data_IF_698632796467
#
_entry.id   IF_698632796467
#
_cell.length_a   1.000
_cell.length_b   1.000
_cell.length_c   1.000
_cell.angle_alpha   90.00
_cell.angle_beta   90.00
_cell.angle_gamma   90.00
#
_symmetry.space_group_name_H-M   'P 1'
#
loop_
_entity.id
_entity.type
_entity.pdbx_description
1 polymer ?
#
# COMPACT_ATOMS: atom_id res chain seq x y z
N UNK A 1 -11.33 -0.31 -15.04
CA UNK A 1 -12.01 -0.11 -14.01
C UNK A 1 -11.91 1.48 -13.71
N UNK A 2 -12.98 2.17 -12.95
CA UNK A 2 -13.11 3.19 -12.57
C UNK A 2 -12.93 3.35 -10.96
N UNK A 3 -11.46 3.82 -9.81
CA UNK A 3 -11.44 3.29 -8.95
C UNK A 3 -11.92 4.85 -7.89
N UNK A 4 -12.47 4.83 -6.68
CA UNK A 4 -13.21 5.94 -6.17
C UNK A 4 -12.68 5.43 -4.83
N UNK A 5 -11.08 6.31 -4.48
CA UNK A 5 -10.75 5.83 -3.13
C UNK A 5 -11.37 6.91 -2.31
N UNK A 6 -12.11 6.59 -0.90
CA UNK A 6 -12.56 7.15 0.29
C UNK A 6 -12.12 7.62 1.69
N UNK A 7 -12.06 8.51 1.83
CA UNK A 7 -11.67 8.23 3.64
C UNK A 7 -13.04 8.45 3.92
N UNK A 8 -13.33 7.75 5.29
CA UNK A 8 -14.47 7.70 6.08
C UNK A 8 -14.07 8.56 7.09
N UNK A 9 -15.38 8.61 8.41
CA UNK A 9 -15.29 9.00 9.53
C UNK A 9 -14.27 8.75 10.77
N UNK A 10 -13.95 7.45 10.35
CA UNK A 10 -13.07 6.56 11.02
C UNK A 10 -11.51 6.53 10.92
N UNK A 11 -11.37 7.34 9.87
CA UNK A 11 -9.94 7.64 9.55
C UNK A 11 -9.08 8.42 10.53
N UNK A 12 -9.44 9.23 11.01
CA UNK A 12 -8.63 9.98 12.34
C UNK A 12 -8.63 8.87 13.51
N UNK A 13 -9.03 8.30 13.33
CA UNK A 13 -8.43 6.42 14.61
C UNK A 13 -7.00 6.30 14.00
N UNK A 14 -6.40 6.24 13.12
CA UNK A 14 -5.10 6.15 12.31
C UNK A 14 -4.21 7.41 12.50
N UNK A 15 -4.43 8.74 13.74
CA UNK A 15 -3.44 9.21 13.45
C UNK A 15 -2.67 8.55 14.74
N UNK A 16 -0.94 9.02 14.96
CA UNK A 16 -0.68 9.78 14.20
C UNK A 16 -0.59 9.88 12.32
N UNK A 17 -0.52 8.53 11.65
CA UNK A 17 -0.16 8.08 10.96
C UNK A 17 -0.77 8.84 9.72
N UNK A 18 -2.10 9.60 9.67
CA UNK A 18 -2.96 9.99 8.96
C UNK A 18 -2.52 11.85 9.51
N UNK A 19 -1.67 12.36 10.28
CA UNK A 19 -2.02 13.69 10.44
C UNK A 19 -1.70 14.11 8.88
N UNK A 20 -0.09 13.94 8.46
CA UNK A 20 0.21 14.71 7.08
C UNK A 20 0.14 14.12 5.90
N UNK A 21 -0.89 13.14 5.73
CA UNK A 21 -0.88 12.40 4.77
C UNK A 21 -2.24 11.73 4.76
N UNK A 22 -3.07 11.41 3.60
CA UNK A 22 -4.04 10.77 3.62
C UNK A 22 -3.78 8.90 4.06
N UNK A 23 -4.68 8.17 4.02
CA UNK A 23 -4.86 7.46 4.58
C UNK A 23 -4.13 6.15 3.26
N UNK A 24 -4.52 6.08 2.58
CA UNK A 24 -4.39 5.43 1.15
C UNK A 24 -2.48 5.74 0.93
N UNK A 25 -2.33 6.75 1.44
CA UNK A 25 -0.59 6.57 0.80
C UNK A 25 0.20 6.37 2.12
N UNK A 26 -0.53 5.46 3.37
CA UNK A 26 0.28 4.53 4.41
C UNK A 26 0.71 3.62 3.48
N UNK A 27 1.98 3.11 3.47
CA UNK A 27 3.02 2.12 2.85
C UNK A 27 2.51 1.11 3.94
N UNK A 28 2.32 -0.21 3.30
CA UNK A 28 2.08 -1.58 4.45
C UNK A 28 1.83 -2.34 3.21
N UNK A 29 3.26 -3.42 3.28
CA UNK A 29 3.49 -4.65 2.74
C UNK A 29 3.78 -4.10 1.43
N UNK A 30 5.10 -3.29 1.47
CA UNK A 30 5.73 -2.38 0.58
C UNK A 30 4.85 -1.62 -0.94
N UNK A 31 3.25 -1.93 -0.53
CA UNK A 31 2.75 -0.98 -1.90
C UNK A 31 1.65 -0.10 -0.10
N UNK A 32 1.11 1.09 -1.32
CA UNK A 32 0.20 1.75 -0.67
C UNK A 32 -1.11 1.60 -1.26
N UNK A 33 -2.46 1.80 -0.83
CA UNK A 33 -3.04 1.68 -1.54
C UNK A 33 -3.45 2.06 -2.83
N UNK A 34 -3.27 3.23 -3.08
CA UNK A 34 -3.32 4.56 -4.30
C UNK A 34 -1.97 3.78 -4.98
N UNK A 35 -1.07 2.87 -5.10
CA UNK A 35 -0.32 2.20 -5.69
C UNK A 35 -1.09 1.07 -6.48
N UNK A 36 -1.90 0.10 -5.89
CA UNK A 36 -2.58 -0.83 -6.68
C UNK A 36 -3.54 -0.35 -7.08
N UNK A 37 -4.68 0.79 -6.19
CA UNK A 37 -5.43 1.17 -7.56
C UNK A 37 -5.67 1.66 -8.78
N UNK A 38 -3.72 2.99 -8.67
CA UNK A 38 -3.66 3.21 -10.28
C UNK A 38 -3.01 1.49 -10.91
N UNK A 39 -2.88 0.90 -10.96
CA UNK A 39 -2.29 -0.17 -11.67
C UNK A 39 -3.38 -1.26 -11.76
N UNK A 40 -4.47 -1.45 -11.32
CA UNK A 40 -5.59 -1.56 -11.44
C UNK A 40 -6.94 -0.95 -12.08
N UNK A 41 -6.76 0.32 -11.84
CA UNK A 41 -7.64 0.67 -12.06
C UNK A 41 -7.59 1.90 -13.49
N UNK A 42 -7.87 1.70 -14.74
CA UNK A 42 -7.73 2.75 -15.71
C UNK A 42 -7.92 4.40 -15.80
N UNK A 43 -8.90 4.70 -14.25
CA UNK A 43 -9.20 5.97 -13.31
C UNK A 43 -9.16 5.52 -12.55
N UNK A 44 -8.41 6.93 -11.19
CA UNK A 44 -8.06 6.82 -10.14
C UNK A 44 -8.78 8.04 -9.34
N UNK A 45 -10.16 8.28 -8.55
CA UNK A 45 -10.33 9.05 -8.15
C UNK A 45 -10.30 9.34 -6.73
N UNK A 46 -9.86 10.33 -5.56
CA UNK A 46 -9.90 10.40 -4.29
C UNK A 46 -10.76 11.39 -3.43
N UNK A 47 -11.30 10.75 -2.94
CA UNK A 47 -11.68 11.78 -2.01
C UNK A 47 -11.42 12.10 -0.46
N UNK A 48 -10.91 12.63 0.00
CA UNK A 48 -10.14 12.95 1.22
C UNK A 48 -10.23 14.07 2.24
N UNK A 49 -10.34 14.34 3.20
CA UNK A 49 -10.12 15.35 4.05
C UNK A 49 -9.69 16.69 3.25
N UNK A 50 -10.64 17.62 3.71
CA UNK A 50 -10.66 18.98 2.95
C UNK A 50 -9.18 19.58 2.73
N UNK A 51 -8.80 19.33 4.13
CA UNK A 51 -7.10 19.79 3.93
C UNK A 51 -6.30 19.66 3.24
N UNK A 52 -6.47 17.78 2.42
CA UNK A 52 -5.50 17.22 2.10
C UNK A 52 -5.57 17.86 0.47
N UNK A 53 -6.28 18.50 0.00
CA UNK A 53 -6.91 18.61 -1.50
C UNK A 53 -6.08 18.70 -2.13
N UNK A 54 -5.33 20.43 -1.53
CA UNK A 54 -3.58 20.80 -2.44
C UNK A 54 -2.69 19.99 -2.05
N UNK A 55 -2.71 19.11 -1.19
CA UNK A 55 -1.71 18.32 -0.97
C UNK A 55 -1.38 16.99 -2.42
N UNK A 56 -2.99 16.55 -2.22
CA UNK A 56 -3.18 15.71 -3.50
C UNK A 56 -2.80 15.91 -4.54
N UNK A 57 -3.63 17.06 -4.78
CA UNK A 57 -3.22 17.49 -6.06
C UNK A 57 -2.04 17.49 -6.22
N UNK A 58 -1.03 17.91 -5.57
CA UNK A 58 0.20 18.15 -6.27
C UNK A 58 1.11 16.71 -6.13
N UNK A 59 0.89 16.16 -5.29
CA UNK A 59 1.68 14.78 -5.14
C UNK A 59 1.19 13.75 -5.64
N UNK A 60 -0.10 13.82 -6.67
CA UNK A 60 -0.59 13.16 -6.97
C UNK A 60 -1.41 13.07 -8.51
N UNK A 61 -0.54 14.36 -9.27
CA UNK A 61 -1.00 14.79 -10.53
C UNK A 61 -1.55 14.11 -11.47
N UNK A 62 -1.93 12.77 -11.52
CA UNK A 62 -2.50 11.87 -12.28
C UNK A 62 -3.88 11.39 -11.75
N UNK A 63 -4.37 11.55 -10.98
CA UNK A 63 -5.54 11.60 -10.63
C UNK A 63 -6.80 11.84 -11.21
N UNK A 64 -7.54 11.22 -11.56
CA UNK A 64 -9.01 11.42 -12.81
C UNK A 64 -9.98 12.77 -11.41
N UNK A 65 -10.74 13.43 -12.21
CA UNK A 65 -11.31 14.75 -11.47
C UNK A 65 -12.31 14.66 -12.68
N UNK A 66 -14.01 14.88 -11.51
CA UNK A 66 -14.77 14.66 -12.21
C UNK A 66 -15.27 15.92 -13.33
N UNK A 67 -14.41 16.86 -13.20
CA UNK A 67 -14.17 17.79 -14.42
C UNK A 67 -13.67 17.37 -15.79
N UNK A 68 -13.12 16.13 -16.06
CA UNK A 68 -12.52 15.71 -16.82
C UNK A 68 -13.51 14.63 -17.76
N UNK A 69 -14.60 14.25 -17.22
CA UNK A 69 -15.84 13.13 -18.06
C UNK A 69 -16.48 12.80 -16.82
N UNK A 70 -17.32 11.52 -17.58
CA UNK A 70 -17.93 10.73 -17.15
C UNK A 70 -17.34 9.88 -16.42
N UNK A 71 -17.63 8.97 -14.95
CA UNK A 71 -16.97 7.73 -14.87
C UNK A 71 -16.83 6.29 -15.54
N UNK A 72 -15.87 5.71 -15.95
CA UNK A 72 -16.55 5.07 -16.72
C UNK A 72 -16.51 3.50 -15.66
N UNK A 73 -17.57 2.52 -16.27
CA UNK A 73 -18.10 1.45 -15.80
C UNK A 73 -16.71 0.35 -15.98
N UNK A 74 -16.28 -0.89 -15.32
CA UNK A 74 -16.84 -0.89 -14.52
C UNK A 74 -16.60 0.06 -12.81
N UNK A 75 -16.92 0.56 -11.94
CA UNK A 75 -17.17 1.71 -10.61
C UNK A 75 -16.29 0.37 -9.51
N UNK A 76 -15.16 0.89 -8.64
CA UNK A 76 -15.11 0.38 -7.34
C UNK A 76 -14.97 1.45 -6.60
N UNK A 77 -15.61 1.41 -5.08
CA UNK A 77 -15.49 2.40 -4.24
C UNK A 77 -15.07 1.94 -3.15
N UNK A 78 -14.02 2.32 -2.91
CA UNK A 78 -12.46 1.41 -1.92
C UNK A 78 -12.34 2.61 -1.03
N UNK A 79 -12.74 2.21 0.50
CA UNK A 79 -12.21 3.02 1.69
C UNK A 79 -10.88 2.92 1.49
N UNK A 80 -10.64 4.06 1.91
CA UNK A 80 -8.97 4.55 2.04
C UNK A 80 -8.11 3.82 3.16
N UNK A 81 -9.12 2.83 4.37
CA UNK A 81 -8.75 2.33 5.23
C UNK A 81 -8.18 0.65 4.99
N UNK A 82 -8.83 0.53 4.01
CA UNK A 82 -8.23 -1.01 3.15
C UNK A 82 -6.54 -1.06 3.27
N UNK A 83 -6.95 -2.27 3.84
CA UNK A 83 -4.82 -3.05 3.38
C UNK A 83 -4.74 -2.84 2.45
N UNK A 84 -3.78 -2.66 2.03
CA UNK A 84 -3.79 -2.99 0.40
C UNK A 84 -2.49 -4.09 -0.09
N UNK A 85 -3.34 -5.05 0.05
CA UNK A 85 -2.98 -6.38 -0.13
C UNK A 85 -3.13 -7.11 -1.76
N UNK A 86 -2.22 -7.38 -2.31
CA UNK A 86 -2.79 -7.94 -3.32
C UNK A 86 -3.58 -9.19 -4.23
N UNK A 87 -3.77 -9.86 -3.00
CA UNK A 87 -4.99 -10.73 -3.60
C UNK A 87 -6.03 -10.24 -3.21
N UNK A 88 -6.61 -9.07 -2.77
CA UNK A 88 -7.94 -8.46 -2.82
C UNK A 88 -7.85 -7.86 -4.08
N UNK A 89 -7.25 -6.87 -4.25
CA UNK A 89 -7.51 -6.68 -5.87
C UNK A 89 -7.83 -7.42 -6.65
N UNK A 90 -6.79 -9.17 -6.93
CA UNK A 90 -7.12 -9.54 -7.65
C UNK A 90 -8.59 -10.36 -7.70
N UNK A 91 -9.01 -10.62 -6.54
CA UNK A 91 -10.21 -10.85 -5.96
C UNK A 91 -11.35 -10.31 -6.60
N UNK A 92 -11.08 -8.93 -6.69
CA UNK A 92 -12.26 -7.91 -6.87
C UNK A 92 -12.39 -8.06 -8.43
N UNK A 93 -10.86 -7.82 -9.28
CA UNK A 93 -11.15 -7.98 -10.44
C UNK A 93 -12.09 -8.94 -11.18
N UNK A 94 -12.02 -10.28 -10.00
CA UNK A 94 -12.31 -11.18 -11.13
C UNK A 94 -13.53 -11.20 -10.37
N UNK A 95 -14.09 -10.90 -9.63
CA UNK A 95 -15.39 -10.42 -9.33
C UNK A 95 -16.25 -9.44 -10.40
N UNK A 96 -15.41 -8.26 -10.71
CA UNK A 96 -16.13 -7.54 -11.45
C UNK A 96 -16.18 -8.39 -13.21
N UNK A 97 -15.29 -9.02 -13.16
CA UNK A 97 -15.22 -9.88 -14.63
C UNK A 97 -16.22 -10.63 -15.23
N UNK A 98 -16.70 -11.33 -13.76
CA UNK A 98 -18.16 -12.09 -13.39
C UNK A 98 -19.02 -11.73 -13.43
N UNK A 99 -19.81 -9.71 -13.53
CA UNK A 99 -20.56 -9.18 -13.47
C UNK A 99 -20.70 -9.31 -12.24
N UNK A 100 -20.39 -9.52 -11.35
CA UNK A 100 -20.90 -8.88 -10.05
C UNK A 100 -20.87 -7.61 -9.34
N UNK A 101 -21.63 -7.34 -8.79
CA UNK A 101 -21.67 -6.02 -7.94
C UNK A 101 -22.42 -6.25 -6.65
N UNK A 102 -21.89 -5.92 -5.80
CA UNK A 102 -22.42 -5.75 -4.36
C UNK A 102 -21.70 -4.96 -3.63
N UNK A 103 -21.69 -4.92 -2.06
CA UNK A 103 -20.98 -4.51 -1.01
C UNK A 103 -19.83 -5.14 -0.20
N UNK A 104 -18.73 -5.20 0.50
CA UNK A 104 -17.99 -6.03 0.78
C UNK A 104 -18.01 -5.02 2.36
N UNK A 105 -18.83 -5.48 3.32
CA UNK A 105 -18.68 -5.28 4.59
C UNK A 105 -17.76 -5.78 5.88
N UNK A 106 -17.29 -5.16 6.66
CA UNK A 106 -16.58 -5.63 7.48
C UNK A 106 -17.01 -5.08 9.22
N UNK A 107 -16.60 -5.60 10.34
CA UNK A 107 -17.07 -4.76 11.48
C UNK A 107 -16.46 -3.10 11.77
N UNK A 108 -15.51 -3.31 10.89
CA UNK A 108 -14.99 -1.45 11.05
C UNK A 108 -15.57 -0.59 9.93
N UNK A 109 -16.98 -1.11 8.80
CA UNK A 109 -17.52 -0.57 7.61
C UNK A 109 -17.48 -0.96 6.51
N UNK A 110 -17.98 -0.35 5.62
CA UNK A 110 -17.92 -0.64 4.21
C UNK A 110 -16.57 -0.51 3.92
N UNK A 111 -15.71 -1.66 3.40
CA UNK A 111 -14.30 -1.80 2.73
C UNK A 111 -14.67 -0.90 1.55
N UNK A 112 -15.76 -1.96 0.82
CA UNK A 112 -15.84 -1.36 -0.60
C UNK A 112 -17.21 -1.82 -1.39
N UNK A 113 -17.53 -1.08 -2.56
CA UNK A 113 -18.75 -1.49 -3.12
C UNK A 113 -18.41 -1.44 -4.59
N UNK A 114 -19.16 -2.39 -5.14
CA UNK A 114 -18.82 -2.95 -7.06
C UNK A 114 -19.67 -2.38 -7.49
N UNK A 115 -19.72 -1.94 -8.26
CA UNK A 115 -20.72 -1.40 -9.16
C UNK A 115 -20.40 -2.26 -10.94
N UNK A 116 -20.73 -3.36 -11.62
CA UNK A 116 -20.36 -3.72 -12.73
C UNK A 116 -21.09 -3.22 -13.76
N UNK A 117 -22.26 -3.39 -14.27
CA UNK A 117 -23.02 -2.78 -15.39
C UNK A 117 -24.27 -2.05 -15.33
N UNK A 118 -24.79 -2.72 -14.18
CA UNK A 118 -26.39 -2.41 -14.01
C UNK A 118 -26.38 -1.67 -12.53
N UNK A 119 -25.90 -1.32 -11.77
CA UNK A 119 -26.16 -0.23 -10.69
C UNK A 119 -25.40 1.33 -11.26
N UNK A 120 -26.62 2.40 -10.81
CA UNK A 120 -25.77 3.51 -11.32
C UNK A 120 -25.02 3.96 -9.59
N UNK A 121 -23.60 4.04 -9.87
CA UNK A 121 -23.06 4.90 -9.17
C UNK A 121 -23.74 5.99 -8.78
N UNK A 122 -24.16 6.54 -7.60
CA UNK A 122 -24.30 8.06 -7.31
C UNK A 122 -23.34 8.66 -8.25
N UNK A 123 -23.75 9.96 -8.55
CA UNK A 123 -23.22 10.92 -9.40
C UNK A 123 -22.94 12.13 -8.35
N UNK A 124 -24.51 12.25 -7.52
CA UNK A 124 -23.96 13.30 -6.51
C UNK A 124 -23.75 13.38 -5.33
N UNK A 125 -22.65 13.54 -5.22
CA UNK A 125 -22.04 13.88 -3.76
C UNK A 125 -20.77 14.40 -3.09
N UNK A 126 -21.09 15.54 -2.16
CA UNK A 126 -20.57 16.91 -1.71
C UNK A 126 -18.74 16.35 -1.54
N UNK A 127 -19.26 15.07 -0.66
CA UNK A 127 -17.86 14.56 0.27
C UNK A 127 -17.69 13.06 0.90
N UNK A 128 -16.49 12.73 1.27
CA UNK A 128 -16.51 11.37 1.79
C UNK A 128 -17.29 10.76 2.65
N UNK A 129 -17.80 11.60 3.58
CA UNK A 129 -18.88 11.02 4.62
C UNK A 129 -19.94 11.06 4.04
N UNK A 130 -20.67 11.63 2.73
CA UNK A 130 -21.93 11.03 2.19
C UNK A 130 -21.58 10.10 1.48
N UNK A 131 -20.67 9.32 0.84
CA UNK A 131 -20.42 8.77 -0.21
C UNK A 131 -20.69 7.08 1.16
N UNK A 132 -20.33 7.50 2.01
CA UNK A 132 -20.45 5.55 3.44
C UNK A 132 -21.72 5.66 3.53
N UNK A 133 -22.55 6.96 3.59
CA UNK A 133 -24.37 6.84 3.51
C UNK A 133 -24.97 6.63 3.09
N UNK A 134 -25.00 6.53 1.55
CA UNK A 134 -25.31 6.72 -0.11
C UNK A 134 -25.47 5.14 -0.33
N UNK A 135 -23.93 4.57 0.18
CA UNK A 135 -23.94 3.52 -0.11
C UNK A 135 -24.73 2.26 0.50
N UNK A 136 -24.35 2.58 1.90
CA UNK A 136 -25.21 1.51 3.09
C UNK A 136 -27.09 2.04 2.55
N UNK A 137 -27.29 3.15 1.92
CA UNK A 137 -28.63 3.34 1.75
C UNK A 137 -29.29 2.60 0.30
N UNK A 138 -28.20 2.23 -0.61
CA UNK A 138 -27.92 1.52 -1.73
C UNK A 138 -28.95 -0.06 -1.25
N UNK A 139 -28.79 -0.76 -0.50
CA UNK A 139 -29.38 -1.82 -0.18
C UNK A 139 -28.65 -3.49 -0.87
N UNK A 140 -26.75 -2.74 -1.42
CA UNK A 140 -26.55 -3.60 -2.15
C UNK A 140 -26.01 -5.26 -1.28
N UNK A 141 -26.34 -6.00 -2.58
CA UNK A 141 -26.10 -7.44 -1.92
C UNK A 141 -24.71 -7.72 -1.21
N UNK A 142 -24.48 -8.15 -0.12
CA UNK A 142 -23.30 -8.58 0.54
C UNK A 142 -22.01 -9.36 -0.61
N UNK A 143 -21.01 -9.22 -0.43
CA UNK A 143 -20.23 -10.07 -1.31
C UNK A 143 -19.28 -10.88 -0.08
N UNK A 144 -18.71 -11.81 -0.23
CA UNK A 144 -18.03 -13.06 0.46
C UNK A 144 -16.88 -12.79 0.02
N UNK A 145 -15.81 -11.09 0.12
CA UNK A 145 -14.95 -11.48 -0.21
C UNK A 145 -14.40 -10.95 1.13
N UNK A 146 -13.12 -11.62 1.53
CA UNK A 146 -12.28 -10.77 2.78
C UNK A 146 -11.30 -9.57 2.36
N UNK A 147 -11.48 -8.63 3.25
CA UNK A 147 -11.18 -6.78 2.75
C UNK A 147 -10.99 -6.25 4.74
N UNK A 148 -9.43 -6.79 5.03
CA UNK A 148 -9.16 -6.27 5.91
C UNK A 148 -9.10 -4.94 5.85
N UNK A 149 -9.49 -4.19 7.17
CA UNK A 149 -9.16 -2.93 7.03
C UNK A 149 -8.24 -2.39 8.13
N UNK A 150 -7.48 -1.15 8.57
CA UNK A 150 -7.53 -0.42 9.54
C UNK A 150 -8.14 0.21 10.43
N UNK A 151 -7.98 0.02 11.51
CA UNK A 151 -9.11 0.16 12.45
C UNK A 151 -7.64 1.32 13.36
N UNK A 152 -6.90 1.08 13.98
CA UNK A 152 -5.85 2.30 14.53
C UNK A 152 -4.82 2.16 13.84
N UNK A 153 -3.77 2.81 14.33
CA UNK A 153 -2.54 2.98 13.60
C UNK A 153 -1.34 1.99 13.92
N UNK A 154 -1.62 0.95 14.88
CA UNK A 154 -0.77 -0.43 15.35
C UNK A 154 -1.30 -1.80 14.11
N UNK A 155 -2.25 -1.45 13.54
CA UNK A 155 -2.65 -2.53 12.66
C UNK A 155 -2.11 -1.96 11.32
N UNK A 156 -1.22 -0.87 11.31
CA UNK A 156 -0.31 -0.58 9.92
C UNK A 156 0.89 -1.85 10.36
N UNK A 157 1.35 -1.78 11.11
CA UNK A 157 2.64 -2.82 11.30
C UNK A 157 2.24 -4.27 11.67
N UNK A 158 1.16 -4.15 12.30
CA UNK A 158 0.52 -5.89 12.38
C UNK A 158 -0.14 -6.65 11.01
N UNK A 159 -0.68 -5.70 9.96
CA UNK A 159 -0.87 -5.95 8.69
C UNK A 159 0.51 -6.00 7.70
N UNK A 160 1.23 -4.99 7.87
CA UNK A 160 2.75 -5.49 7.69
C UNK A 160 3.45 -6.62 7.45
N UNK A 161 3.23 -7.52 8.67
CA UNK A 161 3.58 -8.81 9.47
C UNK A 161 2.87 -10.00 8.08
N UNK A 162 1.47 -9.53 7.86
CA UNK A 162 0.84 -10.88 7.68
C UNK A 162 0.80 -10.80 5.62
N UNK A 163 1.15 -9.30 4.98
CA UNK A 163 0.48 -8.85 3.61
C UNK A 163 2.11 -9.37 3.05
N UNK A 164 3.16 -9.10 3.15
CA UNK A 164 4.76 -8.42 3.00
C UNK A 164 4.81 -9.45 1.86
N UNK A 165 4.89 -10.86 2.23
CA UNK A 165 5.28 -11.57 1.54
C UNK A 165 4.28 -11.98 0.24
N UNK A 166 3.24 -11.76 0.30
CA UNK A 166 2.43 -11.87 -1.15
C UNK A 166 2.65 -10.50 -2.09
N UNK A 167 3.05 -9.67 -1.69
CA UNK A 167 3.22 -7.94 -2.08
C UNK A 167 4.41 -8.41 -2.70
N UNK A 168 5.61 -8.59 -1.81
CA UNK A 168 6.71 -9.00 -2.64
C UNK A 168 7.29 -9.95 -3.92
N UNK A 169 5.86 -11.23 -3.81
CA UNK A 169 6.39 -11.88 -4.83
C UNK A 169 5.42 -11.64 -5.72
N UNK A 170 4.63 -10.55 -5.78
CA UNK A 170 3.81 -9.69 -6.90
C UNK A 170 4.27 -8.68 -7.44
N UNK A 171 5.50 -8.18 -6.84
CA UNK A 171 6.80 -7.38 -7.11
C UNK A 171 7.32 -8.25 -8.23
N UNK A 172 7.89 -9.27 -7.94
CA UNK A 172 8.67 -10.07 -7.96
C UNK A 172 8.49 -10.47 -9.50
N UNK A 173 6.92 -11.18 -9.78
CA UNK A 173 6.64 -11.63 -10.61
C UNK A 173 5.66 -10.49 -12.03
N UNK A 174 6.26 -9.16 -11.11
CA UNK A 174 5.65 -8.18 -12.41
C UNK A 174 7.08 -7.06 -12.31
N UNK A 175 8.00 -7.23 -11.86
CA UNK A 175 8.88 -5.90 -11.84
C UNK A 175 10.32 -7.06 -12.72
N UNK A 176 11.12 -6.05 -13.03
CA UNK A 176 12.34 -6.81 -13.85
C UNK A 176 13.52 -6.38 -12.69
N UNK A 177 13.22 -7.84 -12.17
CA UNK A 177 14.41 -7.77 -10.98
C UNK A 177 15.75 -8.98 -11.36
N UNK A 178 16.90 -9.31 -11.14
CA UNK A 178 17.45 -10.47 -11.20
C UNK A 178 17.94 -11.23 -9.79
N UNK A 179 18.02 -12.34 -9.54
CA UNK A 179 18.40 -12.69 -7.91
C UNK A 179 19.81 -12.42 -8.11
N UNK A 180 20.73 -11.89 -7.49
CA UNK A 180 22.11 -11.74 -7.14
C UNK A 180 22.30 -12.39 -6.12
N UNK A 181 21.83 -13.50 -5.10
CA UNK A 181 22.24 -14.37 -4.28
C UNK A 181 20.63 -15.10 -3.45
N UNK A 182 20.76 -16.19 -3.01
CA UNK A 182 19.80 -16.93 -2.59
C UNK A 182 18.67 -16.28 -1.85
N UNK A 183 17.67 -15.81 -2.74
CA UNK A 183 16.53 -15.42 -2.53
C UNK A 183 16.92 -14.00 -2.38
N UNK A 184 17.88 -13.07 -2.72
CA UNK A 184 18.08 -11.93 -3.07
C UNK A 184 17.72 -11.55 -4.32
N UNK A 185 16.84 -10.45 -4.40
CA UNK A 185 16.68 -9.93 -5.76
C UNK A 185 16.40 -8.84 -5.75
N UNK A 186 17.52 -8.10 -7.19
CA UNK A 186 18.13 -6.49 -7.48
C UNK A 186 17.43 -6.19 -8.64
N UNK A 187 17.34 -4.97 -8.82
CA UNK A 187 17.15 -4.02 -10.14
C UNK A 187 18.70 -3.90 -10.74
N UNK A 188 19.10 -3.89 -11.88
CA UNK A 188 19.98 -4.10 -12.66
C UNK A 188 21.16 -3.03 -12.32
N UNK A 189 22.17 -3.74 -11.87
CA UNK A 189 23.65 -2.88 -11.54
C UNK A 189 23.46 -2.96 -9.66
N UNK A 190 22.52 -3.00 -9.50
CA UNK A 190 22.57 -3.15 -7.79
C UNK A 190 23.19 -4.52 -7.00
N UNK A 191 23.98 -4.01 -6.04
CA UNK A 191 24.81 -5.48 -5.70
C UNK A 191 24.68 -5.23 -3.94
N UNK A 192 24.76 -6.22 -3.72
CA UNK A 192 24.69 -6.14 -1.57
C UNK A 192 26.90 -5.45 -1.24
N UNK A 193 26.53 -4.76 -0.09
CA UNK A 193 28.08 -4.59 0.37
C UNK A 193 29.24 -5.59 0.73
N UNK A 194 30.49 -5.60 0.63
CA UNK A 194 31.21 -6.88 1.03
C UNK A 194 30.98 -7.41 2.43
N UNK A 195 31.14 -8.34 2.45
CA UNK A 195 30.56 -9.21 4.10
C UNK A 195 29.38 -9.37 4.52
N UNK A 196 27.97 -8.99 3.70
CA UNK A 196 26.89 -8.72 4.02
C UNK A 196 26.77 -10.24 3.95
N UNK A 197 25.58 -10.58 5.31
CA UNK A 197 25.00 -12.13 5.77
C UNK A 197 23.77 -11.81 4.91
N UNK A 198 22.78 -12.75 4.35
CA UNK A 198 21.50 -12.70 4.20
C UNK A 198 20.93 -14.00 4.53
N UNK A 199 19.62 -13.76 4.91
CA UNK A 199 19.13 -15.08 5.15
C UNK A 199 17.29 -14.41 4.66
N UNK A 200 17.11 -15.91 3.64
CA UNK A 200 16.03 -15.57 2.80
C UNK A 200 14.87 -16.38 3.34
N UNK A 201 14.95 -17.27 4.17
CA UNK A 201 14.21 -18.70 4.60
C UNK A 201 12.58 -18.00 4.91
N UNK A 202 12.38 -17.07 5.33
CA UNK A 202 10.90 -16.58 5.63
C UNK A 202 10.10 -15.80 5.30
N UNK A 203 11.21 -15.52 3.88
CA UNK A 203 10.83 -14.43 2.43
C UNK A 203 11.93 -13.67 1.73
N UNK A 204 11.54 -13.03 0.15
CA UNK A 204 12.67 -12.59 -0.39
C UNK A 204 12.88 -11.24 0.51
N UNK A 205 13.79 -11.15 -0.56
CA UNK A 205 14.53 -9.75 -0.50
C UNK A 205 15.16 -8.86 -1.37
N UNK A 206 14.43 -7.74 -1.86
CA UNK A 206 14.39 -6.80 -2.52
C UNK A 206 15.17 -5.59 -2.37
N UNK A 207 15.63 -4.80 -3.54
CA UNK A 207 16.45 -4.37 -3.23
C UNK A 207 16.78 -3.15 -4.71
N UNK A 208 15.80 -2.24 -4.67
CA UNK A 208 15.52 -1.41 -5.86
C UNK A 208 16.48 -0.46 -5.91
N UNK A 209 16.51 0.07 -7.22
CA UNK A 209 17.49 1.12 -8.15
C UNK A 209 18.05 2.45 -7.58
N UNK A 210 19.19 2.24 -7.68
CA UNK A 210 20.19 3.19 -7.04
C UNK A 210 20.13 3.15 -5.25
N UNK A 211 19.83 2.24 -4.97
CA UNK A 211 20.17 1.81 -3.52
C UNK A 211 21.88 1.64 -2.87
N UNK A 212 22.46 2.02 -2.22
CA UNK A 212 23.80 1.88 -1.50
C UNK A 212 23.75 0.86 -0.32
N UNK A 213 24.31 0.19 -0.60
CA UNK A 213 24.15 -1.23 0.98
C UNK A 213 25.88 -1.30 1.09
N UNK A 214 26.15 -1.14 2.64
CA UNK A 214 27.17 -0.49 3.27
C UNK A 214 28.01 -2.38 3.63
N UNK A 215 29.02 -2.27 4.17
CA UNK A 215 29.91 -3.59 4.35
C UNK A 215 29.29 -3.94 5.54
N UNK A 216 29.06 -5.61 5.81
CA UNK A 216 29.06 -5.84 6.82
C UNK A 216 27.27 -5.86 7.35
N UNK A 217 26.39 -5.91 6.51
CA UNK A 217 25.20 -5.75 6.77
C UNK A 217 24.90 -6.88 6.73
N UNK A 218 23.47 -7.02 7.70
CA UNK A 218 22.58 -8.25 7.99
C UNK A 218 21.06 -7.99 7.24
N UNK A 219 20.45 -8.93 6.32
CA UNK A 219 19.48 -9.16 5.54
C UNK A 219 18.34 -10.28 6.09
N UNK A 220 17.36 -10.29 6.98
CA UNK A 220 16.73 -11.50 7.19
C UNK A 220 15.01 -10.77 6.72
N UNK A 221 15.28 -11.66 5.57
CA UNK A 221 13.67 -11.58 4.94
C UNK A 221 12.09 -11.94 5.63
N UNK A 222 11.01 -11.16 5.05
CA UNK A 222 11.17 -10.42 4.17
C UNK A 222 11.97 -9.13 3.91
N UNK A 223 12.31 -8.65 3.45
CA UNK A 223 12.80 -7.25 3.32
C UNK A 223 12.48 -6.61 2.02
N UNK A 224 12.32 -5.30 1.62
CA UNK A 224 12.15 -3.93 0.69
C UNK A 224 12.83 -3.06 1.39
N UNK A 225 14.18 -2.61 0.06
CA UNK A 225 14.73 -1.43 0.31
C UNK A 225 14.42 -0.96 -0.75
N UNK A 226 13.48 0.44 -0.65
CA UNK A 226 12.69 0.94 -1.81
C UNK A 226 14.05 2.32 -2.43
N UNK A 227 13.83 2.71 -3.83
CA UNK A 227 15.00 3.31 -4.79
C UNK A 227 15.75 4.45 -3.77
N UNK A 228 17.21 4.24 -4.15
CA UNK A 228 18.18 5.65 -3.71
C UNK A 228 18.29 5.86 -2.29
N UNK A 229 17.99 4.43 -1.72
CA UNK A 229 18.06 4.56 -0.14
C UNK A 229 19.48 4.10 0.28
N UNK A 230 19.44 4.23 1.54
CA UNK A 230 21.45 4.09 1.66
C UNK A 230 21.25 2.96 3.43
N UNK A 231 21.58 1.82 2.98
CA UNK A 231 21.61 1.18 4.30
C UNK A 231 23.50 1.28 4.92
N UNK A 232 23.12 1.86 5.75
CA UNK A 232 24.79 2.67 6.42
C UNK A 232 25.50 0.71 6.98
N UNK A 233 26.40 0.87 7.18
CA UNK A 233 27.32 -0.16 7.05
C UNK A 233 26.79 -1.27 8.43
N UNK A 234 27.04 -2.30 8.72
CA UNK A 234 26.59 -2.83 10.16
C UNK A 234 25.25 -2.60 10.40
N UNK A 235 24.10 -2.51 9.39
CA UNK A 235 22.56 -2.29 9.66
C UNK A 235 22.31 -3.79 9.53
N UNK A 236 21.37 -3.97 10.08
CA UNK A 236 20.65 -5.21 10.51
C UNK A 236 19.28 -4.92 10.00
N UNK A 237 18.30 -5.38 8.99
CA UNK A 237 17.02 -5.03 8.96
C UNK A 237 16.45 -6.92 8.61
N UNK A 238 15.30 -6.96 9.20
CA UNK A 238 15.14 -8.23 9.82
C UNK A 238 13.42 -8.13 10.24
N UNK A 239 12.69 -9.20 9.36
CA UNK A 239 11.70 -10.27 9.62
C UNK A 239 10.83 -8.97 9.35
N UNK A 240 10.07 -8.67 7.94
CA UNK A 240 9.63 -7.63 7.53
C UNK A 240 9.64 -6.49 7.92
N UNK A 241 10.70 -5.31 6.73
CA UNK A 241 11.11 -4.32 7.01
C UNK A 241 11.00 -4.12 5.48
N UNK A 242 10.25 -2.73 5.58
CA UNK A 242 9.86 -2.14 4.77
C UNK A 242 10.53 -0.98 4.71
N UNK A 243 11.93 -0.56 3.80
CA UNK A 243 12.16 1.26 3.82
C UNK A 243 12.01 1.33 2.19
N UNK A 244 11.20 2.52 2.55
CA UNK A 244 10.60 3.34 1.43
C UNK A 244 12.14 4.57 0.92
N UNK A 245 11.57 4.85 0.06
CA UNK A 245 12.51 5.66 -1.16
C UNK A 245 13.52 6.30 -0.55
N UNK A 246 14.31 6.95 -1.29
CA UNK A 246 15.27 8.06 -0.52
C UNK A 246 15.46 7.93 1.34
N UNK A 247 15.43 6.88 2.08
CA UNK A 247 15.66 6.24 3.28
C UNK A 247 17.51 6.07 3.47
N UNK A 248 17.70 6.92 4.77
CA UNK A 248 19.23 6.27 5.31
C UNK A 248 18.87 5.35 6.36
N UNK A 249 19.68 4.08 6.28
CA UNK A 249 18.90 3.05 7.57
C UNK A 249 20.66 2.93 8.44
N UNK A 250 20.68 3.06 9.18
CA UNK A 250 21.76 2.33 10.34
C UNK A 250 21.15 2.08 11.49
N UNK A 251 21.91 0.99 12.16
CA UNK A 251 21.41 -0.02 13.60
C UNK A 251 20.23 -0.60 13.08
N UNK A 252 20.15 -1.52 13.94
CA UNK A 252 19.06 -2.37 13.72
C UNK A 252 17.77 -1.90 13.65
N UNK A 253 17.11 -2.61 12.49
CA UNK A 253 15.59 -2.61 12.69
C UNK A 253 14.59 -3.91 11.94
N UNK A 254 13.52 -4.17 12.83
CA UNK A 254 12.92 -5.34 12.55
C UNK A 254 11.68 -5.09 12.61
N UNK A 255 10.74 -5.58 11.76
CA UNK A 255 9.21 -6.08 11.77
C UNK A 255 8.46 -4.59 11.57
N UNK A 256 9.33 -3.46 10.69
CA UNK A 256 8.77 -2.21 10.81
C UNK A 256 8.37 -1.73 9.52
N UNK A 257 8.13 -0.26 9.46
CA UNK A 257 8.43 0.35 8.37
C UNK A 257 8.87 1.66 8.44
N UNK A 258 9.60 1.97 7.36
CA UNK A 258 10.36 3.16 7.16
C UNK A 258 10.01 4.01 5.92
N UNK A 259 9.56 5.24 6.48
CA UNK A 259 8.84 6.07 5.33
C UNK A 259 9.82 6.44 4.27
N UNK A 260 9.64 7.04 2.83
CA UNK A 260 10.26 7.96 2.32
C UNK A 260 11.02 8.89 2.74
N UNK A 261 11.62 9.23 2.83
CA UNK A 261 12.90 10.54 2.88
C UNK A 261 12.94 10.27 4.53
N UNK A 262 12.97 8.87 5.22
CA UNK A 262 13.32 9.38 7.00
C UNK A 262 14.91 8.90 7.38
N UNK A 263 15.06 9.47 7.85
CA UNK A 263 16.91 9.18 8.38
C UNK A 263 17.00 9.02 10.04
N UNK A 264 17.36 7.35 9.88
CA UNK A 264 17.89 6.73 11.01
C UNK A 264 18.71 6.17 10.64
N UNK A 265 20.35 7.10 10.55
CA UNK A 265 20.98 6.44 10.19
C UNK A 265 22.55 5.99 11.45
N UNK A 266 22.16 6.21 13.07
CA UNK A 266 22.53 5.90 13.97
C UNK A 266 22.29 4.60 14.39
N UNK A 267 23.61 3.78 14.84
CA UNK A 267 23.26 2.64 15.87
C UNK A 267 22.12 3.18 17.12
N UNK A 268 21.18 1.67 17.30
CA UNK A 268 20.24 1.57 17.84
C UNK A 268 19.28 0.66 17.34
N UNK A 269 18.11 0.29 17.95
CA UNK A 269 17.41 -0.53 17.71
C UNK A 269 15.84 0.42 17.52
N UNK A 270 15.42 -0.17 15.80
CA UNK A 270 13.95 0.26 15.89
C UNK A 270 13.13 -1.48 15.39
N UNK A 271 11.76 -1.41 15.92
CA UNK A 271 11.26 -2.57 16.25
C UNK A 271 9.70 -2.50 16.51
N UNK A 272 9.26 -2.89 15.12
CA UNK A 272 7.54 -3.16 15.57
C UNK A 272 6.97 -1.55 15.43
N UNK A 273 7.36 -0.63 14.66
CA UNK A 273 7.07 0.54 14.31
C UNK A 273 6.81 1.08 12.78
#
# INVERSE_FOLDING_TARGET
MHIIIFEDVLTPQLFPATIARPAFAINIGTYRLIDLAQRFGSHVEVMVRPYFREIVKRDFPNLWSPETGERSKPVLALNARVVPHIDLFHTIQDALKQGQSGVINTPSGIACALFAHENPFPHDFVGCSQLTGIIADMELKPLDIQAPMLEYAHDIVRHQLLIMNDNLNDRLATGTYKEIADGVFATEGQMLGQYCITDSTRGPIIIEEGVQIGHFCHFRGPVYVGKNSRIVEYAALKDAVTVGSTAKIGGEVEASIIESYSNKQHHGFLGHS
#
